data_IF_774219731559
#
_entry.id   IF_774219731559
#
_cell.length_a   1.000
_cell.length_b   1.000
_cell.length_c   1.000
_cell.angle_alpha   90.00
_cell.angle_beta   90.00
_cell.angle_gamma   90.00
#
_symmetry.space_group_name_H-M   'P 1'
#
loop_
_entity.id
_entity.type
_entity.pdbx_description
1 polymer ?
#
# COMPACT_ATOMS: atom_id res chain seq x y z
N UNK A 1 5.27 11.17 -29.44
CA UNK A 1 5.86 9.75 -30.00
C UNK A 1 4.53 8.82 -29.46
N UNK A 2 4.00 7.68 -29.38
CA UNK A 2 3.44 6.92 -28.52
C UNK A 2 4.21 5.83 -28.29
N UNK A 3 5.04 5.88 -27.07
CA UNK A 3 6.03 4.92 -26.51
C UNK A 3 5.40 3.93 -26.72
N UNK A 4 6.39 2.80 -27.61
CA UNK A 4 6.23 1.36 -28.32
C UNK A 4 6.11 0.61 -27.31
N UNK A 5 4.96 -0.48 -27.23
CA UNK A 5 4.69 -1.41 -26.22
C UNK A 5 6.14 -2.21 -26.33
N UNK A 6 6.45 -2.48 -24.71
CA UNK A 6 7.93 -3.15 -25.06
C UNK A 6 7.27 -4.44 -24.53
N UNK A 7 6.24 -5.47 -24.34
CA UNK A 7 6.08 -6.60 -23.54
C UNK A 7 4.41 -6.67 -24.28
N UNK A 8 4.19 -8.13 -24.33
CA UNK A 8 2.37 -7.96 -24.78
C UNK A 8 1.81 -9.25 -24.13
N UNK A 9 1.22 -9.31 -23.51
CA UNK A 9 1.13 -10.73 -22.63
C UNK A 9 -0.44 -10.82 -23.37
N UNK A 10 -0.85 -12.04 -23.30
CA UNK A 10 -2.32 -13.07 -24.14
C UNK A 10 -2.42 -14.46 -23.48
N UNK A 11 -3.05 -15.13 -23.83
CA UNK A 11 -3.15 -16.33 -23.73
C UNK A 11 -3.22 -17.29 -25.38
N UNK A 12 -2.32 -18.56 -25.36
CA UNK A 12 -2.20 -19.39 -26.43
C UNK A 12 -2.66 -20.09 -26.04
N UNK A 13 -3.27 -21.18 -27.39
CA UNK A 13 -4.57 -22.56 -27.25
C UNK A 13 -3.30 -23.57 -26.14
N UNK A 14 -2.65 -23.67 -27.09
CA UNK A 14 -1.41 -24.92 -26.83
C UNK A 14 -0.61 -24.29 -25.42
N UNK A 15 -0.62 -23.25 -25.13
CA UNK A 15 1.06 -23.06 -24.26
C UNK A 15 0.12 -22.11 -22.72
N UNK A 16 -0.65 -21.54 -22.84
CA UNK A 16 -1.50 -21.59 -21.66
C UNK A 16 -1.41 -19.49 -22.02
N UNK A 17 -1.13 -19.14 -20.67
CA UNK A 17 -0.40 -18.10 -20.81
C UNK A 17 0.80 -17.44 -21.40
N UNK A 18 0.80 -16.55 -22.08
CA UNK A 18 2.07 -16.22 -23.18
C UNK A 18 2.11 -15.11 -22.56
N UNK A 19 3.98 -14.45 -23.20
CA UNK A 19 4.51 -12.75 -23.28
C UNK A 19 5.16 -13.37 -24.54
N UNK A 20 5.05 -12.14 -24.97
CA UNK A 20 6.09 -11.72 -26.43
C UNK A 20 6.90 -10.20 -26.04
N UNK A 21 8.17 -10.32 -26.17
CA UNK A 21 8.58 -8.76 -26.53
C UNK A 21 8.65 -8.13 -27.75
N UNK A 22 8.75 -6.75 -28.18
CA UNK A 22 9.24 -5.89 -29.10
C UNK A 22 10.27 -5.68 -29.64
N UNK A 23 10.71 -5.79 -30.79
CA UNK A 23 11.97 -5.15 -31.15
C UNK A 23 12.58 -3.80 -30.65
N UNK A 24 11.72 -3.18 -29.95
CA UNK A 24 12.22 -2.15 -29.36
C UNK A 24 12.96 -2.42 -28.05
N UNK A 25 12.83 -3.63 -27.62
CA UNK A 25 13.58 -3.98 -26.18
C UNK A 25 14.75 -5.17 -26.68
N UNK A 26 16.00 -4.81 -26.14
CA UNK A 26 17.05 -5.82 -26.45
C UNK A 26 16.55 -7.35 -26.01
N UNK A 27 16.51 -8.15 -26.94
CA UNK A 27 16.27 -9.56 -26.57
C UNK A 27 16.61 -10.33 -25.21
N UNK A 28 18.02 -9.81 -24.65
CA UNK A 28 18.46 -10.46 -23.65
C UNK A 28 17.93 -9.74 -22.70
N UNK A 29 17.38 -8.28 -22.30
CA UNK A 29 17.16 -7.88 -21.00
C UNK A 29 15.70 -8.41 -21.27
N UNK A 30 14.61 -8.41 -22.70
CA UNK A 30 13.23 -8.93 -22.17
C UNK A 30 13.54 -10.56 -21.66
N UNK A 31 14.33 -11.60 -21.97
CA UNK A 31 14.31 -12.74 -21.18
C UNK A 31 14.81 -13.12 -20.10
N UNK A 32 15.59 -11.74 -19.64
CA UNK A 32 15.98 -11.78 -18.07
C UNK A 32 14.58 -11.39 -17.53
N UNK A 33 14.26 -10.26 -17.91
CA UNK A 33 12.37 -10.33 -17.03
C UNK A 33 11.54 -11.02 -17.22
N UNK A 34 11.37 -11.77 -18.18
CA UNK A 34 10.64 -12.60 -17.88
C UNK A 34 10.80 -14.21 -17.98
N UNK A 35 12.29 -14.47 -17.32
CA UNK A 35 12.60 -15.69 -16.47
C UNK A 35 12.54 -15.53 -14.99
N UNK A 36 12.76 -13.94 -14.92
CA UNK A 36 12.18 -13.60 -13.27
C UNK A 36 11.00 -14.28 -13.06
N UNK A 37 9.47 -13.31 -13.94
CA UNK A 37 8.15 -13.71 -13.82
C UNK A 37 7.86 -14.86 -14.12
N UNK A 38 9.23 -15.59 -14.01
CA UNK A 38 8.66 -17.61 -14.52
C UNK A 38 8.16 -17.59 -15.63
N UNK A 39 8.57 -16.77 -16.85
CA UNK A 39 8.12 -16.86 -18.24
C UNK A 39 9.08 -17.94 -18.94
N UNK A 40 8.87 -18.90 -19.27
CA UNK A 40 10.54 -19.88 -20.30
C UNK A 40 10.64 -19.49 -21.57
N UNK A 41 11.25 -19.65 -22.33
CA UNK A 41 11.14 -19.29 -23.38
C UNK A 41 10.54 -20.73 -24.17
N UNK A 42 9.61 -20.31 -25.51
CA UNK A 42 9.14 -21.49 -26.25
C UNK A 42 10.51 -21.60 -27.17
N UNK A 43 10.51 -23.04 -27.31
CA UNK A 43 11.62 -23.62 -28.16
C UNK A 43 11.63 -23.31 -29.67
N UNK A 44 10.17 -23.64 -30.30
CA UNK A 44 10.26 -23.47 -31.40
C UNK A 44 9.77 -22.05 -32.15
N UNK A 45 9.95 -21.03 -30.88
CA UNK A 45 8.67 -19.55 -31.31
C UNK A 45 9.78 -18.81 -30.83
N UNK A 46 10.99 -17.91 -30.91
CA UNK A 46 11.89 -16.70 -30.53
C UNK A 46 11.30 -15.78 -30.34
N UNK A 47 11.54 -15.23 -29.15
CA UNK A 47 10.50 -13.98 -28.85
C UNK A 47 9.84 -14.79 -27.80
N UNK A 48 8.83 -15.37 -28.02
CA UNK A 48 7.61 -16.29 -27.29
C UNK A 48 7.94 -17.17 -26.20
N UNK A 49 7.33 -16.05 -25.12
CA UNK A 49 7.32 -16.93 -23.95
C UNK A 49 6.39 -17.47 -23.14
N UNK A 50 6.57 -18.49 -23.12
CA UNK A 50 5.58 -19.40 -21.94
C UNK A 50 5.28 -18.83 -20.32
N UNK A 51 4.52 -19.30 -19.41
CA UNK A 51 4.47 -19.54 -17.73
C UNK A 51 4.41 -20.25 -17.47
N UNK A 52 5.55 -20.69 -16.73
CA UNK A 52 5.54 -22.13 -15.90
C UNK A 52 4.54 -22.96 -15.23
N UNK A 53 4.48 -23.87 -15.02
CA UNK A 53 2.87 -23.98 -14.43
C UNK A 53 2.04 -23.60 -14.58
N UNK A 54 1.22 -22.85 -15.74
CA UNK A 54 0.18 -22.24 -15.90
C UNK A 54 -1.08 -22.80 -15.24
N UNK A 55 -1.30 -23.95 -14.93
CA UNK A 55 -2.19 -24.35 -13.71
C UNK A 55 -2.11 -23.87 -12.63
N UNK A 56 -1.22 -23.81 -12.50
CA UNK A 56 -1.08 -22.82 -10.95
C UNK A 56 -1.38 -21.44 -10.65
N UNK A 57 -2.06 -20.86 -10.55
CA UNK A 57 -2.64 -19.44 -10.39
C UNK A 57 -2.30 -18.88 -11.37
N UNK A 58 -2.01 -18.99 -12.82
CA UNK A 58 -1.53 -18.67 -13.73
C UNK A 58 -1.95 -17.06 -14.63
N UNK A 59 -3.50 -17.22 -14.12
CA UNK A 59 -4.04 -16.02 -14.33
C UNK A 59 -3.53 -14.65 -13.22
N UNK A 60 -3.56 -15.32 -12.10
CA UNK A 60 -2.79 -14.23 -10.79
C UNK A 60 -1.30 -13.76 -11.04
N UNK A 61 -0.64 -15.09 -11.74
CA UNK A 61 1.36 -14.73 -11.96
C UNK A 61 1.27 -13.98 -12.95
N UNK A 62 0.35 -13.94 -14.35
CA UNK A 62 0.34 -13.31 -15.61
C UNK A 62 -0.03 -11.52 -15.27
N UNK A 63 -1.00 -11.75 -14.12
CA UNK A 63 -0.99 -10.14 -13.96
C UNK A 63 -0.78 -9.70 -12.90
N UNK A 64 0.51 -10.08 -12.06
CA UNK A 64 1.55 -9.70 -11.50
C UNK A 64 2.79 -9.32 -11.95
N UNK A 65 3.37 -10.01 -13.11
CA UNK A 65 4.16 -9.93 -13.77
C UNK A 65 3.96 -8.69 -15.08
N UNK A 66 2.72 -8.47 -15.36
CA UNK A 66 2.35 -7.50 -16.14
C UNK A 66 2.30 -5.95 -14.89
N UNK A 67 2.05 -6.25 -13.74
CA UNK A 67 2.17 -5.22 -12.61
C UNK A 67 3.74 -4.56 -12.52
N UNK A 68 4.23 -5.45 -12.39
CA UNK A 68 6.12 -5.70 -12.02
C UNK A 68 6.66 -5.00 -13.01
N UNK A 69 6.74 -5.57 -14.54
CA UNK A 69 6.91 -4.63 -15.92
C UNK A 69 6.30 -3.14 -15.77
N UNK A 70 5.23 -3.10 -15.46
CA UNK A 70 4.68 -1.58 -15.25
C UNK A 70 5.37 -0.93 -14.43
N UNK A 71 5.65 -1.33 -13.08
CA UNK A 71 6.01 -0.03 -11.92
C UNK A 71 7.28 -0.17 -12.28
N UNK A 72 8.08 -1.04 -13.00
CA UNK A 72 9.56 -0.48 -13.93
C UNK A 72 9.54 0.64 -14.49
N UNK A 73 8.07 0.74 -15.29
CA UNK A 73 8.26 1.69 -16.15
C UNK A 73 7.88 1.20 -17.56
N UNK A 74 8.21 0.27 -17.60
CA UNK A 74 7.94 -0.50 -19.14
C UNK A 74 6.22 -0.74 -19.40
N UNK A 75 5.84 -0.34 -20.70
CA UNK A 75 5.20 -0.26 -21.65
C UNK A 75 4.59 -1.85 -21.61
N UNK A 76 3.87 -1.95 -21.06
CA UNK A 76 2.84 -3.49 -20.93
C UNK A 76 1.24 -3.62 -21.96
N UNK A 77 1.39 -4.25 -22.45
CA UNK A 77 0.07 -4.18 -23.21
C UNK A 77 -0.35 -5.96 -22.54
N UNK A 78 -1.50 -6.15 -22.20
CA UNK A 78 -2.23 -7.82 -21.73
C UNK A 78 -3.84 -7.41 -22.48
N UNK A 79 -3.91 -8.82 -23.01
CA UNK A 79 -5.08 -8.98 -23.05
C UNK A 79 -6.07 -8.87 -22.41
N UNK A 80 -7.82 -8.59 -22.61
CA UNK A 80 -8.31 -8.35 -21.53
C UNK A 80 -8.91 -10.09 -20.78
N UNK A 81 -8.53 -11.12 -21.72
CA UNK A 81 -8.52 -12.09 -20.82
C UNK A 81 -7.55 -12.85 -19.38
N UNK A 82 -6.49 -11.95 -19.75
CA UNK A 82 -5.64 -11.95 -18.75
C UNK A 82 -5.57 -10.55 -18.05
N UNK A 83 -5.33 -9.38 -18.36
CA UNK A 83 -5.91 -7.96 -17.48
C UNK A 83 -6.72 -7.48 -17.49
N UNK A 84 -8.15 -8.27 -17.24
CA UNK A 84 -9.32 -7.09 -17.32
C UNK A 84 -9.75 -5.86 -16.75
N UNK A 85 -8.50 -5.41 -15.64
CA UNK A 85 -8.24 -4.20 -14.96
C UNK A 85 -8.01 -3.11 -16.20
N UNK A 86 -6.93 -3.98 -17.45
CA UNK A 86 -6.68 -2.76 -18.19
C UNK A 86 -7.63 -2.11 -19.30
N UNK A 87 -8.80 -2.99 -19.33
CA UNK A 87 -10.03 -2.44 -19.76
C UNK A 87 -10.64 -1.23 -18.80
N UNK A 88 -10.66 -1.87 -17.60
CA UNK A 88 -10.99 -0.80 -16.38
C UNK A 88 -10.55 0.75 -16.44
N UNK A 89 -9.02 0.04 -16.60
CA UNK A 89 -7.58 1.41 -16.60
C UNK A 89 -8.30 2.72 -17.43
N UNK A 90 -8.12 2.00 -19.33
CA UNK A 90 -8.54 2.53 -19.99
C UNK A 90 -10.07 3.58 -19.81
N UNK A 91 -10.37 3.84 -18.73
CA UNK A 91 -11.47 4.56 -18.59
C UNK A 91 -11.62 5.50 -17.32
N UNK A 92 -10.54 5.68 -16.64
CA UNK A 92 -10.31 6.46 -15.44
C UNK A 92 -10.09 7.90 -16.20
N UNK A 93 -10.97 8.99 -16.16
CA UNK A 93 -10.13 10.05 -16.09
C UNK A 93 -9.29 10.19 -14.87
N UNK A 94 -7.86 10.69 -14.73
CA UNK A 94 -7.18 11.16 -14.06
C UNK A 94 -7.89 11.77 -13.04
N UNK A 95 -7.91 11.44 -11.91
CA UNK A 95 -8.48 11.65 -11.01
C UNK A 95 -8.00 12.83 -10.22
N UNK A 96 -8.48 13.81 -10.10
CA UNK A 96 -7.83 15.14 -9.58
C UNK A 96 -7.01 15.23 -8.49
N UNK A 97 -5.63 15.72 -8.12
CA UNK A 97 -5.20 15.76 -7.02
C UNK A 97 -5.88 16.14 -5.79
N UNK A 98 -6.90 15.34 -4.98
CA UNK A 98 -7.62 15.80 -4.11
C UNK A 98 -7.27 15.73 -2.68
N UNK A 99 -6.14 15.02 -2.79
CA UNK A 99 -5.42 14.93 -1.46
C UNK A 99 -4.37 16.71 -0.93
N UNK A 100 -4.20 16.91 -2.43
CA UNK A 100 -3.25 18.62 -2.38
C UNK A 100 -4.29 19.30 -2.11
N UNK A 101 -5.52 19.20 -2.68
CA UNK A 101 -6.71 20.22 -2.79
C UNK A 101 -7.17 20.49 -1.40
N UNK A 102 -6.92 19.14 -0.73
CA UNK A 102 -7.68 19.22 0.80
C UNK A 102 -6.82 19.60 1.81
N UNK A 103 -5.19 19.88 1.33
CA UNK A 103 -4.35 20.14 2.22
C UNK A 103 -3.93 21.60 2.07
N UNK A 104 -3.72 22.65 0.61
CA UNK A 104 -4.17 23.44 0.42
C UNK A 104 -5.23 24.34 1.16
N UNK A 105 -6.78 23.30 1.21
CA UNK A 105 -7.87 23.98 1.66
C UNK A 105 -7.70 24.22 2.91
N UNK A 106 -6.93 22.88 3.62
CA UNK A 106 -6.86 23.13 5.27
C UNK A 106 -5.40 24.57 5.79
N UNK A 107 -4.66 24.16 4.96
CA UNK A 107 -3.42 25.62 5.29
C UNK A 107 -4.56 27.02 5.03
N UNK A 108 -5.24 27.44 4.01
CA UNK A 108 -5.70 28.47 4.21
C UNK A 108 -7.00 28.60 4.53
N UNK A 109 -7.51 27.80 5.44
CA UNK A 109 -8.37 27.90 6.34
C UNK A 109 -7.19 28.59 7.68
N UNK A 110 -6.30 27.34 7.63
CA UNK A 110 -5.27 28.28 9.17
C UNK A 110 -5.34 29.35 9.12
N UNK A 111 -4.54 29.92 7.92
CA UNK A 111 -4.20 30.75 7.30
C UNK A 111 -4.50 32.59 7.72
N UNK A 112 -6.20 32.17 7.39
CA UNK A 112 -7.18 32.96 8.05
C UNK A 112 -7.95 33.72 9.44
N UNK A 113 -7.04 32.71 10.83
CA UNK A 113 -7.56 32.69 11.93
C UNK A 113 -6.24 33.22 13.16
N UNK A 114 -5.03 33.81 12.13
CA UNK A 114 -4.23 34.72 13.05
C UNK A 114 -4.49 36.40 13.40
N UNK A 115 -5.60 36.67 13.03
CA UNK A 115 -5.69 38.11 12.85
C UNK A 115 -6.98 38.91 14.11
N UNK A 116 -6.93 37.72 15.17
CA UNK A 116 -8.21 38.60 15.69
C UNK A 116 -7.93 38.28 17.31
N UNK A 117 -6.38 37.82 17.65
CA UNK A 117 -6.02 37.29 18.96
C UNK A 117 -5.37 38.51 19.60
N UNK A 118 -6.14 39.58 20.28
CA UNK A 118 -6.14 40.84 20.94
C UNK A 118 -7.71 41.51 21.75
N UNK A 119 -8.58 40.24 22.32
CA UNK A 119 -8.97 41.01 23.56
C UNK A 119 -8.82 40.07 24.74
N UNK A 120 -7.97 40.04 25.97
CA UNK A 120 -8.16 39.06 27.07
C UNK A 120 -9.06 39.55 27.86
N UNK A 121 -9.72 38.39 28.29
CA UNK A 121 -10.95 38.36 29.66
C UNK A 121 -10.32 38.46 30.86
N UNK A 122 -10.42 39.69 31.31
CA UNK A 122 -10.23 39.75 32.80
C UNK A 122 -11.35 39.17 33.91
N UNK A 123 -11.18 37.72 33.99
CA UNK A 123 -12.06 37.03 34.94
C UNK A 123 -11.09 36.84 36.74
N UNK A 124 -11.26 37.27 37.60
CA UNK A 124 -10.56 37.41 39.03
C UNK A 124 -10.28 36.53 39.24
N UNK A 125 -9.69 36.22 40.27
CA UNK A 125 -9.06 34.93 40.84
C UNK A 125 -10.18 34.32 42.06
N UNK A 126 -10.53 33.20 41.87
CA UNK A 126 -10.99 32.51 42.61
C UNK A 126 -10.40 32.44 43.75
N UNK A 127 -11.21 32.11 45.25
CA UNK A 127 -11.19 32.81 46.20
C UNK A 127 -10.33 31.20 46.74
N UNK A 128 -8.93 31.39 47.74
CA UNK A 128 -8.47 30.49 48.51
C UNK A 128 -9.10 29.88 49.00
N UNK A 129 -9.22 28.59 48.89
CA UNK A 129 -10.01 27.40 49.70
C UNK A 129 -8.81 26.84 51.02
N UNK A 130 -9.10 26.94 52.23
CA UNK A 130 -8.60 25.89 52.93
C UNK A 130 -8.17 25.07 52.98
N UNK A 131 -7.06 24.56 53.39
CA UNK A 131 -6.33 23.67 53.23
C UNK A 131 -6.55 22.34 54.40
N UNK A 132 -7.11 21.08 54.66
CA UNK A 132 -7.35 20.32 55.41
C UNK A 132 -6.12 20.02 56.53
N UNK A 133 -5.56 20.11 57.52
CA UNK A 133 -4.49 19.80 58.14
C UNK A 133 -3.89 18.38 58.53
N UNK A 134 -2.96 18.12 58.33
CA UNK A 134 -2.51 16.54 58.12
C UNK A 134 -2.35 16.03 59.54
N UNK A 135 -3.30 14.64 59.22
CA UNK A 135 -3.24 13.55 59.97
C UNK A 135 -1.84 12.61 60.23
N UNK A 136 -1.80 13.83 61.82
CA UNK A 136 -0.46 12.70 62.57
C UNK A 136 -0.88 11.25 62.58
N UNK A 137 -0.48 10.39 62.12
CA UNK A 137 -0.91 8.81 62.35
C UNK A 137 0.60 8.45 63.17
N UNK A 138 0.46 7.78 64.49
CA UNK A 138 1.96 7.15 65.09
C UNK A 138 1.38 6.06 64.78
N UNK A 139 2.95 5.31 65.25
CA UNK A 139 2.55 3.92 64.95
C UNK A 139 2.09 2.76 66.28
N UNK A 140 1.05 1.80 66.20
CA UNK A 140 0.64 1.14 66.91
C UNK A 140 0.88 -0.38 66.80
N UNK A 141 1.99 -1.08 66.41
CA UNK A 141 2.27 -2.22 67.30
C UNK A 141 1.05 -3.39 67.57
N UNK A 142 0.96 -4.59 66.98
CA UNK A 142 1.06 -5.82 67.01
C UNK A 142 -0.46 -6.09 67.42
N UNK A 143 -1.14 -7.27 67.23
CA UNK A 143 -1.42 -8.64 67.73
C UNK A 143 -2.37 -9.47 67.21
N UNK A 144 -1.62 -10.66 66.91
CA UNK A 144 -2.23 -11.86 66.40
C UNK A 144 -3.43 -12.53 66.01
N UNK A 145 -4.21 -13.16 65.17
CA UNK A 145 -4.66 -14.32 65.15
C UNK A 145 -4.41 -15.40 64.75
N UNK A 146 -4.04 -16.66 65.70
CA UNK A 146 -3.58 -18.04 65.37
C UNK A 146 -4.68 -18.69 64.77
N UNK A 147 -3.97 -19.70 63.70
CA UNK A 147 -4.57 -21.33 63.23
C UNK A 147 -5.64 -20.93 61.99
N UNK A 148 -6.21 -22.15 61.22
CA UNK A 148 -5.05 -23.43 61.31
C UNK A 148 -5.70 -24.13 59.40
N UNK A 149 -4.64 -24.88 58.92
CA UNK A 149 -5.00 -25.08 57.72
C UNK A 149 -4.07 -25.93 56.92
N UNK A 150 -3.48 -26.98 57.28
CA UNK A 150 -2.58 -27.94 56.08
C UNK A 150 -3.66 -28.95 55.79
N UNK A 151 -3.45 -29.57 54.85
CA UNK A 151 -2.31 -29.87 53.50
C UNK A 151 -2.71 -30.21 52.29
N UNK A 152 -1.66 -30.47 51.58
CA UNK A 152 -1.34 -31.56 50.52
C UNK A 152 -2.49 -31.65 49.08
#
# INVERSE_FOLDING_TARGET
MQPGTHFAFGTHPEHGFVASSTAFLPTHLAHRFLEHEQFEPVPDEPGLYRLSEAERDGARRTRQAVHDLRSHGYTVHADIRVDPMQSAAAARPERPNGLQERRTRLAQAAAGRTAQRATAPTTSPPSARPIPPKPTYAPAVHLTATGTGRSR
#
